data_IF_825473976986
#
_entry.id   IF_825473976986
#
_cell.length_a   1.000
_cell.length_b   1.000
_cell.length_c   1.000
_cell.angle_alpha   90.00
_cell.angle_beta   90.00
_cell.angle_gamma   90.00
#
_symmetry.space_group_name_H-M   'P 1'
#
loop_
_entity.id
_entity.type
_entity.pdbx_description
1 polymer ?
#
# COMPACT_ATOMS: atom_id res chain seq x y z
N UNK A 1 -33.96 27.19 -34.41
CA UNK A 1 -32.53 27.13 -34.65
C UNK A 1 -31.60 27.37 -33.32
N UNK A 2 -31.51 28.61 -32.44
CA UNK A 2 -31.07 28.90 -31.00
C UNK A 2 -31.17 28.42 -29.99
N UNK A 3 -32.57 27.81 -30.24
CA UNK A 3 -33.34 26.47 -28.71
C UNK A 3 -32.03 25.23 -28.39
N UNK A 4 -32.03 24.80 -29.89
CA UNK A 4 -31.14 23.43 -29.82
C UNK A 4 -29.56 23.45 -29.51
N UNK A 5 -29.16 24.88 -29.96
CA UNK A 5 -27.68 24.89 -29.91
C UNK A 5 -27.39 24.92 -28.18
N UNK A 6 -27.89 25.12 -27.10
CA UNK A 6 -28.17 25.37 -25.98
C UNK A 6 -28.40 24.21 -24.76
N UNK A 7 -28.88 23.38 -26.20
CA UNK A 7 -29.50 22.66 -25.34
C UNK A 7 -28.19 20.97 -25.56
N UNK A 8 -27.95 21.63 -26.65
CA UNK A 8 -26.70 20.46 -27.20
C UNK A 8 -25.22 21.06 -26.39
N UNK A 9 -25.20 22.35 -26.11
CA UNK A 9 -23.94 23.09 -25.56
C UNK A 9 -24.26 22.54 -23.99
N UNK A 10 -25.06 22.54 -23.77
CA UNK A 10 -25.34 22.06 -22.34
C UNK A 10 -25.56 20.01 -21.96
N UNK A 11 -25.74 19.68 -22.82
CA UNK A 11 -25.44 17.91 -22.62
C UNK A 11 -23.84 17.95 -22.95
N UNK A 12 -23.11 18.46 -23.74
CA UNK A 12 -21.44 18.19 -24.19
C UNK A 12 -21.17 18.88 -22.31
N UNK A 13 -21.29 19.98 -22.27
CA UNK A 13 -20.59 20.82 -20.93
C UNK A 13 -21.23 19.33 -19.62
N UNK A 14 -22.16 18.92 -19.87
CA UNK A 14 -22.52 18.17 -18.53
C UNK A 14 -21.75 16.59 -19.10
N UNK A 15 -21.71 15.90 -20.06
CA UNK A 15 -21.15 14.94 -20.30
C UNK A 15 -19.77 14.98 -20.43
N UNK A 16 -18.96 15.82 -20.16
CA UNK A 16 -17.78 16.41 -20.38
C UNK A 16 -17.28 16.28 -18.24
N UNK A 17 -18.13 16.99 -17.79
CA UNK A 17 -17.91 16.99 -16.34
C UNK A 17 -18.15 15.75 -15.76
N UNK A 18 -19.24 15.18 -16.10
CA UNK A 18 -19.69 13.55 -15.39
C UNK A 18 -18.08 13.12 -16.32
N UNK A 19 -17.79 12.74 -17.10
CA UNK A 19 -16.60 11.83 -17.48
C UNK A 19 -14.92 12.66 -16.64
N UNK A 20 -15.26 13.92 -16.11
CA UNK A 20 -14.25 14.45 -15.38
C UNK A 20 -14.35 13.82 -13.85
N UNK A 21 -15.79 13.90 -13.89
CA UNK A 21 -16.04 13.31 -12.23
C UNK A 21 -15.68 11.58 -12.41
N UNK A 22 -16.11 11.27 -13.63
CA UNK A 22 -16.33 9.43 -13.57
C UNK A 22 -14.42 9.26 -13.11
N UNK A 23 -13.90 9.97 -14.56
CA UNK A 23 -12.08 9.47 -14.44
C UNK A 23 -11.16 9.48 -13.47
N UNK A 24 -11.82 10.96 -12.47
CA UNK A 24 -11.35 11.50 -11.25
C UNK A 24 -11.54 10.20 -10.09
N UNK A 25 -12.79 9.77 -10.26
CA UNK A 25 -13.09 8.75 -8.81
C UNK A 25 -12.70 6.83 -9.10
N UNK A 26 -11.93 6.93 -10.60
CA UNK A 26 -11.69 6.26 -11.02
C UNK A 26 -9.84 5.78 -10.19
N UNK A 27 -9.49 7.12 -10.59
CA UNK A 27 -8.45 7.67 -9.92
C UNK A 27 -7.85 7.62 -8.87
N UNK A 28 -8.94 8.10 -7.72
CA UNK A 28 -8.75 8.14 -5.88
C UNK A 28 -8.58 6.85 -6.09
N UNK A 29 -9.62 5.83 -6.27
CA UNK A 29 -9.38 4.17 -6.07
C UNK A 29 -8.75 3.45 -5.85
N UNK A 30 -7.43 3.57 -6.81
CA UNK A 30 -6.03 3.03 -6.86
C UNK A 30 -5.42 3.22 -5.90
N UNK A 31 -5.26 4.56 -5.12
CA UNK A 31 -4.79 5.19 -3.78
C UNK A 31 -4.78 4.54 -2.67
N UNK A 32 -6.31 3.77 -2.60
CA UNK A 32 -6.76 3.46 -0.90
C UNK A 32 -6.32 2.59 -0.79
N UNK A 33 -5.12 1.13 -1.15
CA UNK A 33 -4.55 -0.02 -0.73
C UNK A 33 -3.48 0.45 -0.21
N UNK A 34 -3.25 1.67 0.95
CA UNK A 34 -1.86 2.23 1.82
C UNK A 34 -2.27 1.96 2.42
N UNK A 35 -2.92 0.69 3.34
CA UNK A 35 -2.92 0.39 4.22
C UNK A 35 -1.48 -0.57 4.77
N UNK A 36 -0.99 -0.31 6.22
CA UNK A 36 0.36 -1.45 6.48
C UNK A 36 -0.03 -2.98 6.14
N UNK A 37 0.82 -3.10 5.33
CA UNK A 37 1.05 -4.71 4.55
C UNK A 37 1.04 -5.96 6.06
N UNK A 38 0.27 -6.62 5.99
CA UNK A 38 0.65 -7.63 6.70
C UNK A 38 1.75 -8.28 6.21
N UNK A 39 2.83 -8.71 7.30
CA UNK A 39 4.16 -9.51 6.94
C UNK A 39 4.08 -10.64 6.70
N UNK A 40 3.12 -11.19 7.59
CA UNK A 40 3.13 -12.89 7.82
C UNK A 40 2.02 -13.37 6.72
N UNK A 41 1.50 -12.41 6.37
CA UNK A 41 0.04 -12.54 4.96
C UNK A 41 0.65 -11.88 3.56
N UNK A 42 1.30 -11.54 3.54
CA UNK A 42 1.84 -11.14 1.97
C UNK A 42 2.16 -11.96 1.24
N UNK A 43 1.89 -11.63 -0.17
CA UNK A 43 2.20 -12.20 -1.05
C UNK A 43 3.92 -11.75 -1.38
N UNK A 44 4.68 -12.78 -2.29
CA UNK A 44 5.88 -12.06 -2.83
C UNK A 44 5.85 -10.86 -3.29
N UNK A 45 4.85 -10.42 -4.26
CA UNK A 45 4.62 -9.51 -5.08
C UNK A 45 4.46 -7.93 -4.13
N UNK A 46 3.97 -8.38 -2.89
CA UNK A 46 3.51 -7.45 -2.36
C UNK A 46 4.49 -7.01 -1.33
N UNK A 47 5.20 -8.22 -1.02
CA UNK A 47 6.63 -7.38 -0.06
C UNK A 47 7.20 -7.05 -0.94
N UNK A 48 7.49 -7.46 -2.21
CA UNK A 48 8.56 -7.05 -3.55
C UNK A 48 8.37 -4.86 -3.89
N UNK A 49 6.82 -4.59 -3.42
CA UNK A 49 6.82 -3.38 -3.60
C UNK A 49 7.73 -2.66 -2.37
N UNK A 50 7.74 -2.99 -1.14
CA UNK A 50 8.38 -2.37 -0.20
C UNK A 50 9.97 -1.92 -0.80
N UNK A 51 10.54 -1.03 -0.71
CA UNK A 51 11.85 -0.44 -0.93
C UNK A 51 12.74 -1.12 -0.37
N UNK A 52 13.74 -1.62 -0.76
CA UNK A 52 15.13 -2.54 -0.84
C UNK A 52 14.56 -3.79 -0.66
N UNK A 53 13.74 -4.26 -0.79
CA UNK A 53 12.76 -5.90 -1.07
C UNK A 53 12.52 -6.33 -2.29
N UNK A 54 13.88 -7.13 -2.77
CA UNK A 54 13.74 -7.68 -4.02
C UNK A 54 12.81 -8.95 -3.68
N UNK A 55 13.06 -10.16 -5.34
CA UNK A 55 12.17 -11.60 -5.13
C UNK A 55 13.07 -12.13 -4.57
N UNK A 56 14.30 -12.23 -4.02
CA UNK A 56 15.15 -13.29 -3.59
C UNK A 56 15.05 -13.23 -1.77
N UNK A 57 15.35 -11.81 -1.18
CA UNK A 57 14.37 -11.43 -0.36
C UNK A 57 12.63 -11.92 0.25
N UNK A 58 12.22 -11.28 -0.90
CA UNK A 58 10.91 -11.25 -0.22
C UNK A 58 10.19 -12.98 -0.61
N UNK A 59 11.49 -14.26 -1.07
CA UNK A 59 11.16 -15.33 -0.99
C UNK A 59 11.62 -16.19 0.75
N UNK A 60 12.49 -15.19 1.11
CA UNK A 60 13.42 -15.43 2.45
C UNK A 60 12.18 -15.13 3.48
N UNK A 61 11.72 -13.60 3.16
CA UNK A 61 10.34 -13.43 4.37
C UNK A 61 9.62 -14.49 4.06
N UNK A 62 8.83 -14.57 3.14
CA UNK A 62 8.32 -16.09 3.21
C UNK A 62 8.55 -17.44 3.95
N UNK A 63 9.54 -17.80 3.82
CA UNK A 63 10.34 -18.78 4.08
C UNK A 63 10.41 -18.30 5.77
N UNK A 64 10.92 -17.53 6.21
CA UNK A 64 11.16 -17.38 7.23
C UNK A 64 9.94 -16.91 8.27
N UNK A 65 8.86 -16.54 8.12
CA UNK A 65 7.54 -16.33 8.85
C UNK A 65 7.18 -17.36 10.21
N UNK A 66 6.61 -16.96 11.03
CA UNK A 66 6.43 -16.08 11.50
C UNK A 66 6.89 -14.77 12.47
N UNK A 67 6.80 -13.69 11.72
CA UNK A 67 7.40 -12.54 12.76
C UNK A 67 6.33 -11.68 13.50
N UNK A 68 7.13 -11.11 14.68
CA UNK A 68 6.50 -10.45 15.65
C UNK A 68 6.59 -9.24 15.44
N UNK A 69 7.86 -8.39 15.24
CA UNK A 69 8.16 -7.42 15.21
C UNK A 69 8.83 -7.15 13.81
N UNK A 70 9.49 -5.65 13.67
CA UNK A 70 10.36 -5.66 12.16
C UNK A 70 11.44 -5.67 12.74
N UNK A 71 11.97 -6.01 13.80
CA UNK A 71 13.89 -6.17 14.28
C UNK A 71 13.80 -7.92 14.11
N UNK A 72 13.18 -8.74 13.66
CA UNK A 72 12.64 -10.35 13.10
C UNK A 72 13.18 -10.16 11.98
N UNK A 73 12.71 -9.37 11.41
CA UNK A 73 13.39 -9.10 9.64
C UNK A 73 14.69 -9.20 9.71
N UNK A 74 15.48 -8.48 10.66
CA UNK A 74 17.07 -8.69 10.53
C UNK A 74 17.59 -10.04 10.38
N UNK A 75 17.01 -10.92 10.42
CA UNK A 75 17.20 -12.53 10.43
C UNK A 75 16.94 -13.03 9.35
N UNK A 76 16.47 -12.50 8.22
CA UNK A 76 16.15 -12.36 6.76
C UNK A 76 17.45 -12.14 5.88
N UNK A 77 18.40 -12.83 5.08
CA UNK A 77 19.40 -12.54 4.42
C UNK A 77 19.28 -11.24 3.28
N UNK A 78 20.06 -10.47 3.87
CA UNK A 78 19.73 -8.79 2.76
C UNK A 78 18.95 -8.01 3.21
N UNK A 79 18.01 -8.26 4.16
CA UNK A 79 17.68 -7.41 5.32
C UNK A 79 18.71 -6.50 6.54
N UNK A 80 18.73 -5.38 5.52
CA UNK A 80 19.68 -4.38 7.16
C UNK A 80 18.95 -3.69 8.12
N UNK A 81 19.30 -2.94 9.41
CA UNK A 81 18.83 -1.83 9.93
C UNK A 81 18.05 -1.16 8.69
N UNK A 82 19.15 -0.53 7.99
CA UNK A 82 18.51 0.73 6.99
C UNK A 82 17.19 -0.06 6.38
N UNK A 83 16.81 -1.20 6.20
CA UNK A 83 15.44 -1.45 5.10
C UNK A 83 14.72 -1.50 6.16
N UNK A 84 14.91 -2.45 7.74
CA UNK A 84 14.05 -2.00 8.45
C UNK A 84 13.34 -0.65 8.64
N UNK A 85 14.11 -0.12 9.21
CA UNK A 85 13.79 1.64 9.56
C UNK A 85 12.46 1.82 8.34
N UNK A 86 13.37 1.78 6.98
CA UNK A 86 12.42 2.42 5.55
C UNK A 86 10.55 1.61 5.48
N UNK A 87 11.01 0.32 6.44
CA UNK A 87 9.33 -0.46 5.53
C UNK A 87 8.76 -0.83 7.13
N UNK A 88 9.42 -0.38 8.18
CA UNK A 88 8.63 -0.95 9.80
C UNK A 88 7.63 0.08 9.56
N UNK A 89 7.65 1.06 9.17
CA UNK A 89 6.20 1.96 8.89
C UNK A 89 4.73 1.53 8.41
N UNK A 90 5.69 0.84 7.31
CA UNK A 90 4.43 0.09 6.10
C UNK A 90 4.28 -1.23 6.17
N UNK A 91 4.62 -1.90 7.66
CA UNK A 91 4.19 -3.48 7.93
C UNK A 91 3.27 -3.43 9.43
N UNK A 92 2.32 -4.55 9.04
CA UNK A 92 1.96 -4.93 10.42
C UNK A 92 2.23 -5.99 10.67
N UNK A 93 1.99 -6.41 12.04
CA UNK A 93 2.25 -7.57 12.51
C UNK A 93 1.03 -8.17 13.31
N UNK A 94 1.35 -9.49 13.90
CA UNK A 94 -0.44 -9.97 14.63
C UNK A 94 -0.37 -9.08 15.80
N UNK A 95 -1.34 -8.64 16.59
CA UNK A 95 -1.68 -7.58 17.46
C UNK A 95 -1.13 -8.19 18.89
N UNK A 96 -0.20 -7.96 19.31
CA UNK A 96 0.79 -8.52 20.28
C UNK A 96 2.01 -7.76 20.45
N UNK A 97 2.42 -6.37 20.09
CA UNK A 97 3.26 -5.56 20.78
C UNK A 97 2.47 -4.29 20.46
N UNK A 98 1.75 -4.01 21.19
CA UNK A 98 1.44 -2.73 21.92
C UNK A 98 2.50 -2.48 23.04
N UNK A 99 3.58 -1.88 23.04
CA UNK A 99 4.68 -1.43 24.05
C UNK A 99 3.90 -1.85 25.69
N UNK A 100 5.17 -3.15 25.55
CA UNK A 100 5.58 -3.20 27.06
C UNK A 100 6.60 -1.55 27.23
N UNK A 101 5.92 -0.66 27.68
CA UNK A 101 6.75 0.22 28.90
C UNK A 101 6.21 -0.43 30.49
N UNK A 102 6.69 -1.88 30.95
CA UNK A 102 7.36 -2.07 31.67
C UNK A 102 8.31 -1.45 32.18
N UNK A 103 8.60 -0.39 32.98
CA UNK A 103 9.26 0.25 33.31
C UNK A 103 9.03 1.11 34.63
N UNK A 104 9.27 1.41 35.72
CA UNK A 104 10.19 0.20 36.31
C UNK A 104 8.77 0.29 37.52
#
# INVERSE_FOLDING_TARGET
>A
MAADDRRQRLLFVGIAVAIVLGLGVLFIRKRIESGPLDVNKASAAQLEKLPGIGPETAKDIIRGRPYQTAQDLLNVKGIGPKTVEKIQDRLKFPDGAAAAPTSP
#
